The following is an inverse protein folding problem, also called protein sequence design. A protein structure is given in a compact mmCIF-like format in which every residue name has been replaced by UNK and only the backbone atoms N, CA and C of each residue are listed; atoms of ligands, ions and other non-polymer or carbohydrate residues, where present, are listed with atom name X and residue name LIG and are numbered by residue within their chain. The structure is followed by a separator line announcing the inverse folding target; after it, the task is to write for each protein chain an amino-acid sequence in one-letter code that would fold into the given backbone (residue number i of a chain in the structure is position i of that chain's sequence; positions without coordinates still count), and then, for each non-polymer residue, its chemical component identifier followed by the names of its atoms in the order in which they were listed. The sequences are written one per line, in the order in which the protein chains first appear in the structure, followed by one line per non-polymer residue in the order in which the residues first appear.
data_IF_313339919868
#
_entry.id   IF_313339919868
#
_cell.length_a   1.000
_cell.length_b   1.000
_cell.length_c   1.000
_cell.angle_alpha   90.00
_cell.angle_beta   90.00
_cell.angle_gamma   90.00
#
_symmetry.space_group_name_H-M   'P 1'
#
loop_
_entity.id
_entity.type
_entity.pdbx_description
1 polymer ?
#
# COMPACT_ATOMS: atom_id res chain seq x y z
N UNK A 1 11.11 -40.72 19.34
CA UNK A 1 10.44 -39.05 18.99
C UNK A 1 11.66 -38.54 17.86
N UNK A 2 10.98 -38.43 16.90
CA UNK A 2 12.84 -37.66 16.19
C UNK A 2 12.29 -36.52 16.29
N UNK A 3 13.18 -35.85 16.66
CA UNK A 3 13.23 -34.29 16.36
C UNK A 3 12.50 -33.34 15.13
N UNK A 4 11.22 -32.52 15.50
CA UNK A 4 11.02 -31.89 14.30
C UNK A 4 12.22 -31.27 13.14
N UNK A 5 12.20 -30.99 11.99
CA UNK A 5 13.17 -30.81 10.90
C UNK A 5 13.50 -29.01 11.09
N UNK A 6 15.11 -28.57 11.25
CA UNK A 6 15.13 -27.38 11.66
C UNK A 6 15.11 -26.62 10.76
N UNK A 7 14.12 -25.52 10.52
CA UNK A 7 13.40 -24.30 9.50
C UNK A 7 14.58 -23.62 9.22
N UNK A 8 14.56 -24.15 7.45
CA UNK A 8 15.59 -23.38 6.75
C UNK A 8 15.07 -21.51 6.66
N UNK A 9 15.88 -21.09 5.96
CA UNK A 9 15.78 -19.63 6.22
C UNK A 9 14.67 -19.00 5.68
N UNK A 10 14.17 -19.61 4.59
CA UNK A 10 12.72 -19.12 4.06
C UNK A 10 11.94 -19.15 4.90
N UNK A 11 12.00 -20.71 5.96
CA UNK A 11 10.63 -20.92 6.61
C UNK A 11 10.77 -20.05 7.77
N UNK A 12 11.69 -19.81 8.38
CA UNK A 12 12.23 -19.09 9.61
C UNK A 12 11.81 -17.19 8.76
N UNK A 13 11.64 -16.60 7.65
CA UNK A 13 11.58 -15.41 7.01
C UNK A 13 10.02 -15.41 6.94
N UNK A 14 9.26 -16.22 6.69
CA UNK A 14 7.56 -16.49 6.30
C UNK A 14 7.23 -16.11 7.98
N UNK A 15 8.07 -17.37 9.01
CA UNK A 15 7.74 -17.48 9.85
C UNK A 15 7.51 -15.93 10.84
N UNK A 16 8.48 -15.32 10.90
CA UNK A 16 9.02 -14.09 11.30
C UNK A 16 8.14 -12.82 10.70
N UNK A 17 7.85 -13.00 8.86
CA UNK A 17 6.69 -12.53 8.59
C UNK A 17 5.47 -12.16 8.88
N UNK A 18 5.10 -13.89 9.38
CA UNK A 18 3.44 -13.81 9.76
C UNK A 18 3.13 -13.74 11.61
N UNK A 19 4.78 -13.36 12.00
CA UNK A 19 4.77 -12.64 13.57
C UNK A 19 4.97 -11.09 13.81
N UNK A 20 5.36 -10.68 12.30
CA UNK A 20 5.56 -9.14 12.32
C UNK A 20 4.57 -8.40 12.25
N UNK A 21 4.15 -7.22 13.37
CA UNK A 21 3.23 -5.93 13.02
C UNK A 21 2.81 -5.24 11.57
N UNK A 22 1.65 -4.81 11.44
CA UNK A 22 1.87 -4.07 10.15
C UNK A 22 2.55 -3.08 10.06
N UNK A 23 3.36 -1.90 10.82
CA UNK A 23 4.48 -1.61 11.05
C UNK A 23 5.88 -2.12 10.39
N UNK A 24 5.75 -3.27 11.18
CA UNK A 24 7.39 -3.79 11.08
C UNK A 24 7.12 -4.50 9.92
N UNK A 25 6.00 -4.89 8.80
CA UNK A 25 5.80 -5.70 7.67
C UNK A 25 6.27 -3.90 6.77
N UNK A 26 5.60 -3.22 7.05
CA UNK A 26 5.65 -1.84 6.41
C UNK A 26 7.24 -1.98 6.14
N UNK A 27 8.24 -1.29 7.30
CA UNK A 27 9.57 -0.96 7.28
C UNK A 27 10.04 -2.13 6.68
N UNK A 28 9.53 -3.63 6.69
CA UNK A 28 10.60 -3.81 5.66
C UNK A 28 10.30 -3.66 4.15
N UNK A 29 9.11 -3.72 4.25
CA UNK A 29 9.07 -3.40 2.45
C UNK A 29 9.63 -2.31 2.07
N UNK A 30 9.81 -1.04 2.63
CA UNK A 30 10.31 -0.05 2.50
C UNK A 30 11.84 -0.24 2.35
N UNK A 31 12.49 -1.11 3.13
CA UNK A 31 13.60 -1.66 3.33
C UNK A 31 14.32 -2.21 2.25
N UNK A 32 13.53 -3.31 1.75
CA UNK A 32 13.40 -3.69 0.54
C UNK A 32 13.55 -3.13 -0.80
N UNK A 33 12.76 -2.05 -0.87
CA UNK A 33 12.50 -0.87 -1.61
C UNK A 33 13.58 -0.17 -1.84
N UNK A 34 14.18 0.61 -1.02
CA UNK A 34 15.82 0.98 -0.95
C UNK A 34 16.83 0.20 -0.91
N UNK A 35 16.59 -1.23 -0.75
CA UNK A 35 18.04 -2.10 -1.03
C UNK A 35 18.24 -2.70 -2.87
N UNK A 36 17.08 -2.41 -3.01
CA UNK A 36 16.96 -2.30 -4.66
C UNK A 36 17.68 -1.80 -5.86
N UNK A 37 18.51 -0.77 -5.26
CA UNK A 37 19.18 0.24 -6.10
C UNK A 37 20.68 0.09 -6.64
N UNK A 38 20.57 -1.43 -5.79
CA UNK A 38 22.37 -1.99 -6.46
C UNK A 38 22.24 -2.83 -7.15
N UNK A 39 21.31 -3.79 -7.36
CA UNK A 39 21.42 -5.40 -8.27
C UNK A 39 20.79 -5.09 -9.48
N UNK A 40 21.70 -5.75 -10.39
CA UNK A 40 21.36 -5.93 -11.98
C UNK A 40 19.69 -5.67 -12.40
N UNK A 41 19.34 -4.83 -13.01
CA UNK A 41 18.62 -4.75 -14.30
C UNK A 41 17.76 -6.28 -14.93
N UNK A 42 16.99 -6.25 -13.97
CA UNK A 42 15.43 -7.39 -13.87
C UNK A 42 14.63 -7.12 -12.57
N UNK A 43 14.69 -5.77 -12.19
CA UNK A 43 14.03 -5.30 -10.93
C UNK A 43 12.64 -5.17 -11.23
N UNK A 44 11.89 -5.74 -11.07
CA UNK A 44 10.43 -6.09 -10.58
C UNK A 44 10.53 -4.50 -9.53
N UNK A 45 10.47 -3.46 -10.35
CA UNK A 45 10.66 -2.13 -9.06
C UNK A 45 9.79 -2.29 -7.63
N UNK A 46 10.43 -1.73 -6.83
CA UNK A 46 9.55 -2.55 -5.49
C UNK A 46 8.26 -1.37 -4.95
N UNK A 47 7.58 -0.04 -6.40
CA UNK A 47 6.86 0.01 -6.97
C UNK A 47 6.04 -1.03 -7.24
N UNK A 48 6.32 -1.77 -8.12
CA UNK A 48 5.81 -3.03 -9.00
C UNK A 48 4.87 -4.00 -7.73
N UNK A 49 6.25 -4.19 -6.64
CA UNK A 49 5.21 -4.96 -5.41
C UNK A 49 4.41 -4.13 -4.34
N UNK A 50 4.72 -2.98 -4.17
CA UNK A 50 3.63 -2.39 -3.27
C UNK A 50 2.53 -2.31 -4.00
N UNK A 51 2.50 -2.02 -5.62
CA UNK A 51 1.32 -1.38 -5.96
C UNK A 51 0.66 -3.00 -6.22
N UNK A 52 1.27 -4.09 -6.17
CA UNK A 52 -0.01 -5.25 -6.05
C UNK A 52 -0.34 -5.95 -4.51
N UNK A 53 0.12 -4.97 -3.76
CA UNK A 53 -1.15 -5.02 -2.33
C UNK A 53 -2.09 -4.39 -2.45
N UNK A 54 -3.44 -5.72 -2.55
CA UNK A 54 -4.51 -5.08 -2.73
C UNK A 54 -4.86 -3.97 -1.59
N UNK A 55 -5.81 -3.09 -2.05
CA UNK A 55 -6.35 -1.90 -1.37
C UNK A 55 -7.46 -2.13 -1.12
N UNK A 56 -8.21 -3.01 -1.12
CA UNK A 56 -9.38 -3.61 -0.72
C UNK A 56 -10.01 -4.67 -0.48
N UNK A 57 -10.84 -5.45 0.50
CA UNK A 57 -11.51 -6.47 0.76
C UNK A 57 -12.95 -6.37 0.17
N UNK A 58 -12.98 -6.52 -1.13
CA UNK A 58 -14.11 -5.98 -1.83
C UNK A 58 -14.53 -4.70 -1.83
N UNK A 59 -15.41 -4.45 -1.29
CA UNK A 59 -15.58 -2.78 -1.16
C UNK A 59 -15.25 -1.71 -0.28
N UNK A 60 -14.53 -2.55 0.86
CA UNK A 60 -13.96 -1.86 2.16
C UNK A 60 -12.38 -1.87 2.02
N UNK A 61 -11.90 -0.88 1.93
CA UNK A 61 -10.51 -0.31 2.06
C UNK A 61 -10.04 -1.13 2.94
N UNK A 62 -8.45 -1.77 2.87
CA UNK A 62 -7.91 -2.29 4.07
C UNK A 62 -7.23 -1.11 5.01
N UNK A 63 -6.92 -1.60 6.06
CA UNK A 63 -6.21 -0.61 6.76
C UNK A 63 -4.62 0.19 6.10
N UNK A 64 -4.37 -0.86 5.43
CA UNK A 64 -2.93 -0.48 4.70
C UNK A 64 -3.04 0.39 3.85
N UNK A 65 -4.01 -0.15 3.09
CA UNK A 65 -4.56 0.82 1.97
C UNK A 65 -4.56 2.17 2.40
N UNK A 66 -5.67 2.32 3.75
CA UNK A 66 -5.68 4.20 4.31
C UNK A 66 -4.97 4.36 4.74
N UNK A 67 -3.37 4.17 5.04
CA UNK A 67 -1.94 4.70 5.59
C UNK A 67 -1.60 5.15 4.31
N UNK A 68 -1.96 4.30 3.26
CA UNK A 68 -0.91 4.60 2.17
C UNK A 68 -2.10 5.92 0.94
N UNK A 69 -2.98 5.76 1.17
CA UNK A 69 -3.88 7.31 0.67
C UNK A 69 -3.61 8.06 1.41
N UNK A 70 -3.52 8.35 2.27
CA UNK A 70 -3.51 9.32 3.64
C UNK A 70 -2.15 9.98 3.45
N UNK A 71 -0.84 9.18 3.25
CA UNK A 71 0.59 9.30 2.93
C UNK A 71 0.44 10.30 1.76
N UNK A 72 -0.27 9.73 0.72
CA UNK A 72 -0.06 10.66 -0.61
C UNK A 72 -0.68 11.59 -0.47
N UNK A 73 -2.19 11.69 0.17
CA UNK A 73 -2.81 13.14 0.53
C UNK A 73 -2.04 14.29 1.17
N UNK A 74 -1.01 13.76 2.73
CA UNK A 74 -0.55 14.25 3.11
C UNK A 74 0.70 14.94 2.27
N UNK A 75 1.56 14.29 1.41
CA UNK A 75 2.41 14.88 0.64
C UNK A 75 2.15 15.66 -0.61
N UNK A 76 1.00 15.55 -1.10
CA UNK A 76 0.23 16.21 -1.85
C UNK A 76 -0.82 17.67 -1.41
N UNK A 77 -1.24 17.49 -0.11
CA UNK A 77 -1.94 18.44 0.38
C UNK A 77 -3.07 18.45 0.28
N UNK A 78 -3.54 17.37 -0.28
CA UNK A 78 -4.85 16.53 -1.15
C UNK A 78 -6.23 16.75 -0.20
N UNK A 79 -7.29 17.31 0.02
CA UNK A 79 -8.65 16.34 0.97
C UNK A 79 -9.40 15.15 0.01
N UNK A 80 -9.77 14.78 1.20
CA UNK A 80 -10.61 13.73 -0.11
C UNK A 80 -11.21 13.66 -0.75
N UNK A 81 -12.14 14.87 -0.63
CA UNK A 81 -13.29 15.61 -2.10
C UNK A 81 -12.36 15.66 -3.12
N UNK A 82 -11.20 16.51 -2.94
CA UNK A 82 -10.40 16.69 -4.06
C UNK A 82 -9.58 15.34 -4.42
N UNK A 83 -9.54 14.44 -4.26
CA UNK A 83 -8.64 12.81 -4.27
C UNK A 83 -10.27 12.41 -4.92
N UNK A 84 -11.50 12.82 -4.80
CA UNK A 84 -12.97 12.12 -5.76
C UNK A 84 -12.95 13.03 -6.67
N UNK A 85 -12.57 14.35 -6.69
CA UNK A 85 -12.76 15.10 -8.37
C UNK A 85 -11.69 14.68 -9.12
N UNK A 86 -9.99 14.33 -8.55
CA UNK A 86 -9.40 13.52 -9.28
C UNK A 86 -9.95 12.53 -10.19
N UNK A 87 -10.10 11.58 -9.70
CA UNK A 87 -10.93 10.40 -9.51
C UNK A 87 -12.27 10.59 -11.04
N UNK A 88 -12.88 11.66 -10.88
CA UNK A 88 -14.09 12.14 -12.04
C UNK A 88 -15.18 11.62 -10.71
N UNK A 89 -15.12 11.18 -9.50
CA UNK A 89 -16.91 11.01 -8.94
C UNK A 89 -17.18 11.86 -8.05
N UNK A 90 -17.32 13.53 -8.75
CA UNK A 90 -17.80 14.74 -8.13
C UNK A 90 -19.13 14.36 -7.26
N UNK A 91 -20.09 13.06 -7.74
CA UNK A 91 -21.34 13.44 -6.83
C UNK A 91 -21.17 12.24 -5.70
N UNK A 92 -20.16 11.99 -5.72
CA UNK A 92 -20.00 10.90 -4.26
C UNK A 92 -18.57 11.77 -3.68
N UNK A 93 -18.72 12.80 -3.47
CA UNK A 93 -17.26 13.36 -3.28
C UNK A 93 -16.87 13.08 -1.50
N UNK A 94 -18.21 12.95 -0.89
CA UNK A 94 -17.89 12.25 0.63
C UNK A 94 -17.59 10.73 0.79
N UNK A 95 -17.75 9.95 -0.17
CA UNK A 95 -17.54 8.46 0.04
C UNK A 95 -16.33 8.17 0.52
N UNK A 96 -15.10 8.83 -0.32
CA UNK A 96 -13.99 8.67 0.27
C UNK A 96 -13.65 9.08 1.72
N UNK A 97 -14.14 10.07 2.11
CA UNK A 97 -13.91 10.36 3.88
C UNK A 97 -14.30 9.60 4.36
N UNK A 98 -15.79 9.47 4.51
CA UNK A 98 -16.34 8.12 5.04
C UNK A 98 -15.75 6.68 5.45
N UNK A 99 -15.41 6.44 3.80
CA UNK A 99 -14.27 5.17 4.21
C UNK A 99 -12.90 5.32 4.80
N UNK A 100 -12.41 6.47 5.02
CA UNK A 100 -11.19 6.38 5.34
C UNK A 100 -11.38 6.96 7.20
N UNK A 101 -12.56 7.21 7.38
CA UNK A 101 -12.72 7.72 9.03
C UNK A 101 -13.35 6.72 9.72
N UNK A 102 -14.57 6.04 8.58
CA UNK A 102 -15.17 4.85 9.70
C UNK A 102 -15.25 3.64 8.53
N UNK A 103 -14.24 3.53 7.81
CA UNK A 103 -14.76 2.09 7.21
C UNK A 103 -15.67 2.03 6.22
N UNK A 104 -16.22 3.28 5.79
CA UNK A 104 -17.62 3.04 5.49
C UNK A 104 -17.05 2.08 3.87
N UNK A 105 -17.94 1.59 2.92
CA UNK A 105 -18.02 0.34 2.17
C UNK A 105 -17.88 1.67 0.46
N UNK A 106 -16.93 1.79 -0.39
CA UNK A 106 -17.17 1.95 -1.38
C UNK A 106 -17.55 1.79 -2.88
N UNK A 107 -17.65 2.77 -3.79
CA UNK A 107 -17.87 1.78 -4.66
C UNK A 107 -17.34 0.88 -6.10
N UNK A 108 -16.96 -0.51 -6.74
CA UNK A 108 -15.87 -1.00 -7.07
C UNK A 108 -15.26 0.24 -8.31
N UNK A 109 -15.81 0.82 -8.96
CA UNK A 109 -15.06 1.32 -9.55
C UNK A 109 -14.62 2.63 -8.71
N UNK A 110 -14.90 3.09 -7.58
CA UNK A 110 -13.75 4.28 -6.60
C UNK A 110 -12.84 3.33 -6.42
N UNK A 111 -12.64 2.13 -6.11
CA UNK A 111 -11.57 1.27 -5.29
C UNK A 111 -10.78 1.27 -7.12
N UNK A 112 -11.32 0.54 -7.66
CA UNK A 112 -10.27 0.38 -9.05
C UNK A 112 -9.75 1.39 -9.34
N UNK A 113 -10.22 2.96 -9.41
CA UNK A 113 -9.75 4.39 -9.56
C UNK A 113 -8.64 4.90 -8.23
N UNK A 114 -8.91 4.12 -7.63
CA UNK A 114 -7.66 4.46 -6.05
C UNK A 114 -6.98 3.69 -6.40
N UNK A 115 -7.29 2.18 -7.43
CA UNK A 115 -5.63 1.07 -6.95
C UNK A 115 -5.11 2.41 -8.42
N UNK A 116 -5.46 2.46 -9.62
CA UNK A 116 -4.65 3.04 -10.02
C UNK A 116 -3.59 4.38 -9.71
N UNK A 117 -4.67 5.45 -9.39
CA UNK A 117 -4.17 6.48 -8.46
C UNK A 117 -3.08 6.37 -7.80
N UNK A 118 -3.44 5.61 -6.84
CA UNK A 118 -2.16 4.89 -5.94
C UNK A 118 -0.60 4.58 -6.55
N UNK A 119 -1.14 3.57 -7.76
CA UNK A 119 0.03 3.32 -8.93
C UNK A 119 0.78 4.67 -9.32
N UNK A 120 0.18 5.60 -9.59
CA UNK A 120 0.64 7.10 -10.32
C UNK A 120 1.45 7.73 -9.34
N UNK A 121 1.12 7.85 -8.00
CA UNK A 121 1.64 8.23 -6.81
C UNK A 121 2.76 7.30 -5.49
N UNK A 122 3.25 6.28 -6.16
CA UNK A 122 4.08 5.51 -5.51
C UNK A 122 5.11 5.88 -5.07
N UNK A 123 5.60 7.49 -5.75
CA UNK A 123 6.60 8.00 -5.53
C UNK A 123 6.70 8.60 -4.25
N UNK A 124 7.18 8.39 -2.84
CA UNK A 124 8.34 8.93 -1.96
C UNK A 124 9.35 10.05 -2.32
N UNK A 125 8.94 10.88 -2.56
CA UNK A 125 10.18 11.83 -3.53
C UNK A 125 11.58 11.61 -2.91
N UNK A 126 12.48 11.44 -3.53
CA UNK A 126 13.71 11.64 -3.68
C UNK A 126 13.95 13.32 -3.28
N UNK A 127 14.63 13.77 -2.51
CA UNK A 127 15.20 15.05 -2.23
C UNK A 127 16.44 14.96 -2.69
N UNK A 128 16.85 15.55 -4.04
CA UNK A 128 17.97 16.09 -4.50
C UNK A 128 17.70 17.59 -5.38
N UNK A 129 18.56 18.45 -5.41
CA UNK A 129 20.58 17.92 -5.00
C UNK A 129 20.12 19.36 -3.82
#
# INVERSE_FOLDING_TARGET
MSPKPKRNRLEKLQHSWAKASTQQRYEFLQWLATSHEGSDGNGLAAVDLIARIPIASGRYLLPSAVIRIRAVMTARSLSAEAVMTELGFEEDRKALSRALSEGASLRLAVVAALENWLLAHAEPGHPAP
#
